data_IF_491286197587
#
_entry.id   IF_491286197587
#
_cell.length_a   1.000
_cell.length_b   1.000
_cell.length_c   1.000
_cell.angle_alpha   90.00
_cell.angle_beta   90.00
_cell.angle_gamma   90.00
#
_symmetry.space_group_name_H-M   'P 1'
#
loop_
_entity.id
_entity.type
_entity.pdbx_description
1 polymer ?
#
# COMPACT_ATOMS: atom_id res chain seq x y z
N UNK A 1 21.87 7.74 10.43
CA UNK A 1 21.33 6.66 10.47
C UNK A 1 20.14 6.11 9.62
N UNK A 2 20.17 5.05 8.64
CA UNK A 2 19.37 5.11 7.16
C UNK A 2 18.06 4.69 7.51
N UNK A 3 17.68 4.49 8.52
CA UNK A 3 16.20 3.46 9.24
C UNK A 3 15.17 4.97 8.62
N UNK A 4 15.52 5.90 8.82
CA UNK A 4 13.83 6.40 8.22
C UNK A 4 13.63 7.04 6.91
N UNK A 5 14.82 6.23 5.90
CA UNK A 5 14.59 6.49 4.41
C UNK A 5 12.96 5.14 3.84
N UNK A 6 13.60 4.48 4.50
CA UNK A 6 11.96 3.27 4.14
C UNK A 6 10.79 3.67 4.39
N UNK A 7 10.76 4.72 5.33
CA UNK A 7 9.18 5.33 5.31
C UNK A 7 8.61 5.95 4.42
N UNK A 8 9.65 6.20 3.50
CA UNK A 8 8.96 6.76 2.24
C UNK A 8 8.74 6.10 0.90
N UNK A 9 10.23 5.06 1.16
CA UNK A 9 10.10 3.80 0.25
C UNK A 9 8.16 2.96 -0.07
N UNK A 10 7.32 3.72 -0.93
CA UNK A 10 5.58 3.16 -1.10
C UNK A 10 6.35 1.37 -1.45
N UNK A 11 6.27 0.61 -0.66
CA UNK A 11 6.51 -1.10 -1.01
C UNK A 11 5.19 -1.44 -1.34
N UNK A 12 4.02 -0.39 -1.85
CA UNK A 12 2.66 -1.22 -2.50
C UNK A 12 2.94 -0.79 -3.71
N UNK A 13 2.86 -2.25 -4.44
CA UNK A 13 2.90 -2.22 -5.85
C UNK A 13 2.21 -1.20 -6.62
N UNK A 14 2.20 -0.24 -6.83
CA UNK A 14 1.76 1.30 -7.12
C UNK A 14 1.23 1.11 -8.70
N UNK A 15 0.16 0.77 -9.55
CA UNK A 15 0.22 0.55 -11.04
C UNK A 15 0.62 2.27 -12.15
N UNK A 16 1.47 1.90 -12.67
CA UNK A 16 2.01 2.96 -13.51
C UNK A 16 0.65 3.70 -14.15
N UNK A 17 0.83 4.81 -13.91
CA UNK A 17 -0.59 5.46 -14.67
C UNK A 17 -0.05 5.35 -15.89
N UNK A 18 0.71 5.22 -17.00
CA UNK A 18 1.06 5.28 -18.39
C UNK A 18 0.80 3.55 -18.93
N UNK A 19 0.71 2.71 -17.75
CA UNK A 19 0.69 1.28 -18.22
C UNK A 19 -0.85 1.07 -18.16
N UNK A 20 -1.64 2.00 -16.96
CA UNK A 20 -3.27 1.77 -16.91
C UNK A 20 -3.54 2.69 -18.28
N UNK A 21 -3.41 3.78 -18.50
CA UNK A 21 -3.73 4.12 -19.91
C UNK A 21 -3.47 3.44 -21.19
N UNK A 22 -2.26 2.30 -21.26
CA UNK A 22 -2.30 1.56 -22.44
C UNK A 22 -3.37 0.45 -22.47
N UNK A 23 -3.58 0.13 -21.26
CA UNK A 23 -4.71 -1.12 -20.93
C UNK A 23 -6.03 -0.37 -21.33
N UNK A 24 -5.98 0.90 -20.76
CA UNK A 24 -7.68 1.19 -21.44
C UNK A 24 -7.99 1.14 -22.86
N UNK A 25 -6.78 2.12 -23.79
CA UNK A 25 -6.90 2.36 -25.20
C UNK A 25 -6.85 0.92 -25.38
N UNK A 26 -6.41 -0.03 -25.63
CA UNK A 26 -6.62 -1.57 -25.88
C UNK A 26 -7.98 -2.56 -25.53
N UNK A 27 -8.78 -1.93 -24.75
CA UNK A 27 -9.65 -2.26 -24.01
C UNK A 27 -10.84 -1.65 -24.77
N UNK A 28 -10.74 -0.41 -25.21
CA UNK A 28 -11.65 0.31 -26.06
C UNK A 28 -11.66 -0.44 -27.84
N UNK A 29 -10.35 -0.47 -27.92
CA UNK A 29 -10.29 -0.70 -29.34
C UNK A 29 -10.50 -2.76 -29.46
N UNK A 30 -10.82 -2.92 -28.48
CA UNK A 30 -10.84 -4.12 -28.85
C UNK A 30 -12.65 -4.46 -28.03
N UNK A 31 -13.29 -3.34 -27.91
CA UNK A 31 -14.82 -2.97 -27.38
C UNK A 31 -14.86 -4.12 -26.53
N UNK A 32 -13.56 -3.78 -25.36
CA UNK A 32 -14.19 -5.08 -23.36
C UNK A 32 -14.43 -3.95 -22.83
N UNK A 33 -15.80 -4.76 -22.20
CA UNK A 33 -16.62 -4.36 -21.15
C UNK A 33 -15.42 -4.21 -19.86
N UNK A 34 -15.26 -2.69 -19.44
CA UNK A 34 -14.43 -2.37 -18.14
C UNK A 34 -15.61 -2.22 -17.43
N UNK A 35 -15.16 -2.28 -15.63
CA UNK A 35 -15.59 -2.62 -14.56
C UNK A 35 -14.22 -2.00 -13.88
N UNK A 36 -14.90 -1.12 -13.15
CA UNK A 36 -14.23 -0.56 -11.84
C UNK A 36 -14.68 -1.18 -10.64
N UNK A 37 -13.50 -1.37 -9.54
CA UNK A 37 -13.79 -2.29 -8.12
C UNK A 37 -13.31 -1.32 -7.22
N UNK A 38 -13.88 -0.75 -6.34
CA UNK A 38 -13.29 0.14 -5.08
C UNK A 38 -13.46 -0.60 -4.37
N UNK A 39 -11.90 -1.11 -3.58
CA UNK A 39 -12.44 -2.12 -2.17
C UNK A 39 -11.86 -1.25 -1.14
N UNK A 40 -12.86 -1.28 -0.11
CA UNK A 40 -12.77 -0.47 1.01
C UNK A 40 -11.84 -0.82 1.91
N UNK A 41 -11.23 -2.03 1.97
CA UNK A 41 -10.08 -2.92 2.38
C UNK A 41 -8.69 -2.75 1.49
N UNK A 42 -8.30 -1.98 1.19
CA UNK A 42 -6.87 -1.94 0.79
C UNK A 42 -5.73 -1.90 1.76
N UNK A 43 -5.86 -3.30 2.59
CA UNK A 43 -4.43 -3.76 3.36
C UNK A 43 -3.94 -4.26 2.02
N UNK A 44 -2.33 -3.99 2.02
CA UNK A 44 -1.48 -4.71 1.91
C UNK A 44 -1.42 -6.29 1.67
N UNK A 45 -2.31 -7.13 1.13
CA UNK A 45 -1.90 -9.00 1.27
C UNK A 45 -0.62 -9.29 0.89
N UNK A 46 0.38 -8.11 0.78
CA UNK A 46 1.36 -8.67 0.92
C UNK A 46 2.05 -9.52 2.49
N UNK A 47 3.11 -10.34 1.93
CA UNK A 47 3.38 -10.88 3.24
C UNK A 47 4.55 -9.65 3.86
N UNK A 48 4.79 -9.48 5.42
CA UNK A 48 5.39 -8.50 6.12
C UNK A 48 6.71 -9.04 5.67
N UNK A 49 7.45 -9.06 5.10
CA UNK A 49 8.74 -9.38 5.12
C UNK A 49 10.07 -9.12 6.15
N UNK A 50 9.51 -7.40 6.38
CA UNK A 50 10.22 -7.13 7.75
C UNK A 50 9.50 -6.68 9.26
N UNK A 51 10.00 -6.37 10.15
CA UNK A 51 9.30 -6.03 11.17
C UNK A 51 9.31 -4.48 11.40
N UNK A 52 7.71 -4.31 11.01
CA UNK A 52 7.73 -2.77 11.36
C UNK A 52 6.50 -2.46 12.36
N UNK A 53 7.47 -1.73 13.08
CA UNK A 53 7.21 -0.72 14.67
C UNK A 53 6.42 0.67 13.59
N UNK A 54 5.30 1.33 14.62
CA UNK A 54 5.13 2.41 14.21
C UNK A 54 4.67 3.30 15.63
N UNK A 55 4.36 4.54 15.47
CA UNK A 55 4.24 5.48 16.48
C UNK A 55 2.52 5.23 17.31
N UNK A 56 2.99 4.90 18.30
CA UNK A 56 1.90 4.84 19.82
C UNK A 56 0.22 5.52 19.22
N UNK A 57 -0.74 5.72 18.64
CA UNK A 57 -2.02 6.09 18.58
C UNK A 57 -2.25 6.98 20.12
N UNK A 58 -2.53 8.77 19.48
CA UNK A 58 -2.84 9.51 20.42
C UNK A 58 -3.33 8.59 22.04
N UNK A 59 -3.35 9.26 22.87
CA UNK A 59 -4.04 8.42 24.25
C UNK A 59 -3.77 7.23 24.46
N UNK A 60 -2.87 6.59 23.70
CA UNK A 60 -2.12 5.05 24.28
C UNK A 60 -0.77 5.50 24.49
N UNK A 61 -0.64 7.06 24.51
CA UNK A 61 1.18 7.19 24.73
C UNK A 61 1.93 6.32 26.11
N UNK A 62 2.66 5.62 26.22
CA UNK A 62 3.63 5.11 27.21
C UNK A 62 5.32 5.57 26.69
N UNK A 63 6.14 6.00 27.83
CA UNK A 63 7.31 6.57 27.41
C UNK A 63 8.18 5.18 27.08
N UNK A 64 8.81 5.33 25.44
CA UNK A 64 9.90 4.12 24.98
C UNK A 64 8.77 3.11 24.48
N UNK A 65 7.75 3.16 24.50
CA UNK A 65 7.00 2.09 23.49
C UNK A 65 6.77 2.54 22.36
N UNK A 66 6.50 0.96 21.58
CA UNK A 66 5.90 1.52 19.91
C UNK A 66 4.81 0.55 19.70
N UNK A 67 4.39 0.55 18.74
CA UNK A 67 3.37 -0.62 18.34
C UNK A 67 3.86 -1.41 17.67
N UNK A 68 3.93 -2.69 17.19
CA UNK A 68 4.38 -3.49 16.15
C UNK A 68 3.27 -4.04 15.23
N UNK A 69 3.11 -3.85 13.75
CA UNK A 69 2.14 -4.10 13.11
C UNK A 69 2.57 -5.51 12.77
N UNK A 70 1.04 -6.23 13.33
CA UNK A 70 0.63 -7.55 13.22
C UNK A 70 -0.32 -7.66 11.61
N UNK A 71 0.08 -8.39 10.80
CA UNK A 71 -0.63 -8.74 9.94
C UNK A 71 -1.82 -9.74 10.21
N UNK A 72 -3.07 -9.48 9.70
CA UNK A 72 -4.40 -10.01 10.33
C UNK A 72 -4.48 -11.38 9.38
#
# INVERSE_FOLDING_TARGET
PEIWNDYLETFAPVAKMKTVRVVISLAVMKEWKMYQLDFKNAFLNGDLEEEVYMHMPPGYEEPKMCCKLKKA
#
